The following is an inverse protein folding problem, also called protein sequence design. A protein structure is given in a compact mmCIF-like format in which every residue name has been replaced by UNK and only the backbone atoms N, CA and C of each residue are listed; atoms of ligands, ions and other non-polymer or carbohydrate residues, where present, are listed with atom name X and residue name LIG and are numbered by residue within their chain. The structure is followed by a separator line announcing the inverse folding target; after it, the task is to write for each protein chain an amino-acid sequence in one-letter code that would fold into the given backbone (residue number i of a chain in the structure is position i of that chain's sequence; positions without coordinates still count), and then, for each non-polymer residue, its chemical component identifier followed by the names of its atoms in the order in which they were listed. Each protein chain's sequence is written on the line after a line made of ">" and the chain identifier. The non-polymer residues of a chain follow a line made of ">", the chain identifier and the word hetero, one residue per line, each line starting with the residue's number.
data_IF_109557907173
#
_entry.id   IF_109557907173
#
_cell.length_a   1.000
_cell.length_b   1.000
_cell.length_c   1.000
_cell.angle_alpha   90.00
_cell.angle_beta   90.00
_cell.angle_gamma   90.00
#
_symmetry.space_group_name_H-M   'P 1'
#
loop_
_entity.id
_entity.type
_entity.pdbx_description
1 polymer ?
#
# COMPACT_ATOMS: atom_id res chain seq x y z
N UNK A 1 -8.63 -23.73 14.83
CA UNK A 1 -7.89 -22.54 15.38
C UNK A 1 -8.14 -21.80 16.48
N UNK A 2 -7.17 -21.35 17.43
CA UNK A 2 -7.21 -20.64 18.61
C UNK A 2 -7.45 -19.70 18.36
N UNK A 3 -8.39 -19.06 19.72
CA UNK A 3 -8.84 -17.56 19.79
C UNK A 3 -7.48 -16.77 19.38
N UNK A 4 -6.51 -16.83 19.73
CA UNK A 4 -5.12 -15.66 19.03
C UNK A 4 -4.98 -15.32 17.86
N UNK A 5 -5.43 -16.75 17.27
CA UNK A 5 -4.80 -17.32 15.63
C UNK A 5 -5.89 -16.85 14.79
N UNK A 6 -7.18 -16.83 15.09
CA UNK A 6 -8.58 -15.96 14.92
C UNK A 6 -8.35 -14.66 14.80
N UNK A 7 -7.77 -14.04 16.34
CA UNK A 7 -7.58 -12.45 16.21
C UNK A 7 -6.21 -11.91 15.28
N UNK A 8 -5.68 -12.75 15.18
CA UNK A 8 -4.76 -12.40 13.99
C UNK A 8 -5.12 -12.07 12.85
N UNK A 9 -5.81 -13.18 12.07
CA UNK A 9 -6.41 -12.88 11.19
C UNK A 9 -7.29 -11.67 10.85
N UNK A 10 -8.16 -11.67 11.99
CA UNK A 10 -9.25 -10.79 11.92
C UNK A 10 -8.39 -9.58 11.66
N UNK A 11 -7.49 -9.56 12.16
CA UNK A 11 -6.24 -7.72 12.31
C UNK A 11 -5.75 -7.73 10.83
N UNK A 12 -5.10 -9.00 9.91
CA UNK A 12 -4.56 -8.47 8.63
C UNK A 12 -5.80 -8.85 7.48
N UNK A 13 -6.86 -9.09 7.60
CA UNK A 13 -8.04 -9.26 7.08
C UNK A 13 -8.39 -7.87 7.11
N UNK A 14 -8.14 -6.52 7.92
CA UNK A 14 -8.68 -5.02 8.11
C UNK A 14 -7.38 -4.70 7.47
N UNK A 15 -6.14 -4.94 8.04
CA UNK A 15 -5.52 -3.77 7.32
C UNK A 15 -4.63 -4.36 6.06
N UNK A 16 -4.45 -5.63 5.24
CA UNK A 16 -3.93 -6.16 3.96
C UNK A 16 -4.67 -5.16 3.07
N UNK A 17 -6.00 -5.06 2.90
CA UNK A 17 -6.72 -4.85 1.92
C UNK A 17 -6.56 -2.99 1.60
N UNK A 18 -6.05 -1.99 3.00
CA UNK A 18 -6.59 -0.65 3.20
C UNK A 18 -5.50 -0.20 1.92
N UNK A 19 -6.18 0.59 1.00
CA UNK A 19 -4.73 1.20 -0.02
C UNK A 19 -4.04 2.22 1.17
N UNK A 20 -2.74 2.05 0.56
CA UNK A 20 -1.76 2.89 1.31
C UNK A 20 -1.67 4.41 -0.44
N UNK A 21 -2.50 5.40 0.64
CA UNK A 21 -2.38 6.78 -0.48
C UNK A 21 -1.24 7.86 -0.23
N UNK A 22 -0.30 7.49 -0.37
CA UNK A 22 0.65 9.02 0.34
C UNK A 22 0.64 10.23 0.20
N UNK A 23 -0.56 10.37 -0.79
CA UNK A 23 -1.13 12.16 -0.89
C UNK A 23 -2.84 12.10 -0.37
N UNK A 24 -3.11 13.25 -0.15
CA UNK A 24 -4.29 13.62 0.14
C UNK A 24 -5.64 13.49 -1.03
N UNK A 25 -5.44 12.64 -1.47
CA UNK A 25 -6.81 11.84 -2.78
C UNK A 25 -7.84 12.01 -1.67
N UNK A 26 -7.93 11.67 -0.80
CA UNK A 26 -9.19 11.84 0.29
C UNK A 26 -9.28 12.33 0.53
N UNK A 27 -10.35 13.34 -0.03
CA UNK A 27 -10.78 14.58 0.39
C UNK A 27 -11.17 14.53 2.31
N UNK A 28 -10.60 15.72 2.43
CA UNK A 28 -10.06 16.20 4.20
C UNK A 28 -10.18 14.96 4.91
N UNK A 29 -10.41 13.24 4.76
CA UNK A 29 -9.83 12.11 5.66
C UNK A 29 -9.12 11.66 5.61
N UNK A 30 -8.74 11.12 6.97
CA UNK A 30 -7.18 10.33 7.17
C UNK A 30 -7.45 8.87 6.13
N UNK A 31 -6.43 9.17 5.85
CA UNK A 31 -5.80 7.86 4.97
C UNK A 31 -6.21 6.20 5.62
N UNK A 32 -6.53 5.43 4.72
CA UNK A 32 -6.98 3.97 5.21
C UNK A 32 -6.41 2.88 6.30
N UNK A 33 -5.04 3.17 6.12
CA UNK A 33 -4.20 2.37 6.38
C UNK A 33 -3.57 2.42 7.71
N UNK A 34 -3.26 4.07 8.11
CA UNK A 34 -3.30 4.70 9.20
C UNK A 34 -4.08 4.98 10.19
N UNK A 35 -5.42 4.85 9.65
CA UNK A 35 -6.76 5.14 10.22
C UNK A 35 -6.76 3.49 11.03
N UNK A 36 -6.90 2.36 10.15
CA UNK A 36 -7.49 1.15 10.37
C UNK A 36 -6.17 0.92 11.69
N UNK A 37 -4.58 0.97 11.43
CA UNK A 37 -3.85 0.84 12.45
C UNK A 37 -4.13 1.53 13.62
N UNK A 38 -4.55 3.03 13.71
CA UNK A 38 -4.87 3.43 15.14
C UNK A 38 -6.27 2.98 15.41
N UNK A 39 -7.01 2.64 14.53
CA UNK A 39 -8.36 1.55 15.51
C UNK A 39 -7.92 1.08 16.03
N UNK A 40 -7.15 -0.54 15.59
CA UNK A 40 -6.80 -1.07 15.99
C UNK A 40 -5.49 -1.33 16.99
N UNK A 41 -4.62 -0.07 16.69
CA UNK A 41 -3.70 -0.10 18.28
C UNK A 41 -4.45 0.43 19.30
N UNK A 42 -5.29 1.43 19.58
CA UNK A 42 -6.43 2.17 20.06
C UNK A 42 -6.88 1.12 21.63
N UNK A 43 -7.37 -0.06 21.13
CA UNK A 43 -7.88 -1.19 21.42
C UNK A 43 -6.97 -1.93 22.79
N UNK A 44 -5.69 -1.69 22.72
CA UNK A 44 -4.25 -1.90 23.48
C UNK A 44 -3.61 -0.58 24.44
N UNK A 45 -3.52 0.39 23.66
CA UNK A 45 -2.69 1.42 23.79
C UNK A 45 -3.70 1.91 25.23
N UNK A 46 -2.88 2.68 26.36
CA UNK A 46 -3.94 3.61 28.05
C UNK A 46 -2.61 4.67 27.88
N UNK A 47 -3.71 5.65 28.29
CA UNK A 47 -5.40 5.73 28.23
C UNK A 47 -5.73 6.24 26.34
N UNK A 48 -5.90 5.74 25.53
CA UNK A 48 -5.82 5.89 24.18
C UNK A 48 -5.21 6.72 23.38
N UNK A 49 -4.30 7.36 23.64
CA UNK A 49 -3.17 8.41 23.19
C UNK A 49 -2.59 7.89 21.99
N UNK A 50 -3.35 7.50 21.12
CA UNK A 50 -3.11 6.90 19.53
C UNK A 50 -2.87 7.64 18.74
N UNK A 51 -1.69 8.97 18.44
CA UNK A 51 -1.56 9.34 17.53
C UNK A 51 -1.12 8.98 16.30
N UNK A 52 -1.33 10.24 15.60
CA UNK A 52 -1.09 10.20 14.17
C UNK A 52 -0.61 11.14 13.44
N UNK A 53 0.81 11.58 13.33
CA UNK A 53 1.29 12.64 12.92
C UNK A 53 1.26 13.05 11.71
N UNK A 54 1.89 13.95 11.09
CA UNK A 54 1.55 14.74 9.75
C UNK A 54 1.83 13.85 8.71
N UNK A 55 2.75 12.66 8.84
CA UNK A 55 3.24 11.97 7.74
C UNK A 55 2.85 10.32 7.87
N UNK A 56 1.25 10.58 8.64
CA UNK A 56 0.71 9.20 8.90
C UNK A 56 1.42 8.20 9.53
N UNK A 57 2.21 8.06 10.41
CA UNK A 57 2.46 7.35 11.24
C UNK A 57 1.65 7.22 12.52
N UNK A 58 1.70 6.03 12.61
CA UNK A 58 0.59 6.07 13.84
C UNK A 58 1.42 5.49 15.15
N UNK A 59 1.00 6.28 15.90
CA UNK A 59 2.46 6.04 17.43
C UNK A 59 1.24 5.70 18.57
N UNK A 60 1.82 5.00 18.95
CA UNK A 60 0.65 4.34 20.10
C UNK A 60 1.37 3.75 21.51
N UNK A 61 1.23 4.28 22.67
CA UNK A 61 1.57 3.78 23.78
C UNK A 61 1.12 2.73 25.04
N UNK A 62 1.70 1.76 25.26
CA UNK A 62 1.49 0.80 25.92
C UNK A 62 1.13 0.89 27.40
N UNK A 63 2.48 1.48 27.49
CA UNK A 63 2.72 1.85 29.11
C UNK A 63 3.28 3.31 28.79
N UNK A 64 2.92 4.19 30.27
CA UNK A 64 3.69 5.48 29.86
C UNK A 64 5.51 5.61 30.43
N UNK A 65 5.94 6.13 29.95
CA UNK A 65 7.48 6.15 30.45
C UNK A 65 7.62 6.72 31.92
N UNK A 66 8.83 6.18 32.47
CA UNK A 66 9.02 6.59 33.56
C UNK A 66 10.42 6.52 33.84
N UNK A 67 10.78 7.79 34.66
CA UNK A 67 12.06 8.31 34.54
C UNK A 67 13.02 7.25 35.40
N UNK A 68 13.98 7.08 34.64
CA UNK A 68 15.13 5.90 34.69
C UNK A 68 14.78 4.48 34.06
N UNK A 69 13.85 4.56 33.82
CA UNK A 69 13.19 3.00 33.00
C UNK A 69 13.81 2.83 31.66
N UNK A 70 14.44 1.84 30.82
CA UNK A 70 14.33 2.32 29.44
C UNK A 70 13.22 1.97 28.74
N UNK A 71 12.87 2.66 27.36
CA UNK A 71 11.90 3.18 26.84
C UNK A 71 12.25 1.53 25.45
N UNK A 72 11.51 1.04 25.11
CA UNK A 72 11.06 -0.23 24.06
C UNK A 72 10.72 0.52 22.87
N UNK A 73 11.08 0.46 21.71
CA UNK A 73 10.03 1.19 20.56
C UNK A 73 10.43 -0.41 19.60
N UNK A 74 8.68 -0.84 19.18
CA UNK A 74 8.49 -1.80 17.83
C UNK A 74 7.92 -0.91 17.03
N UNK A 75 8.62 -0.95 16.22
CA UNK A 75 8.31 -0.17 14.98
C UNK A 75 8.14 -1.14 13.35
N UNK A 76 7.48 -1.19 12.81
CA UNK A 76 6.69 -1.77 11.62
C UNK A 76 5.96 -0.55 10.51
N UNK A 77 6.99 -1.06 9.32
CA UNK A 77 6.40 0.08 8.29
C UNK A 77 4.80 -0.70 7.97
N UNK A 78 3.71 0.69 7.44
CA UNK A 78 2.49 0.46 7.06
C UNK A 78 2.45 0.32 5.71
N UNK A 79 3.62 0.72 4.88
CA UNK A 79 3.35 1.06 3.07
C UNK A 79 3.45 -0.36 2.54
N UNK A 80 3.05 0.20 1.49
CA UNK A 80 2.50 -0.49 0.05
C UNK A 80 3.79 -0.52 -0.90
N UNK A 81 4.32 -1.60 -1.67
CA UNK A 81 4.74 -1.23 -2.78
C UNK A 81 3.49 -0.78 -3.81
N UNK A 82 3.50 -0.41 -4.78
CA UNK A 82 2.42 -0.09 -5.64
C UNK A 82 3.24 0.37 -7.38
N UNK A 83 1.59 1.09 -7.56
CA UNK A 83 2.30 1.50 -9.07
C UNK A 83 1.65 3.40 -9.15
N UNK A 84 2.61 4.01 -10.05
CA UNK A 84 1.92 5.68 -9.95
C UNK A 84 1.84 5.59 -11.51
N UNK A 85 0.25 6.01 -11.82
CA UNK A 85 0.36 6.92 -13.19
C UNK A 85 0.73 7.80 -13.31
N UNK A 86 1.58 7.56 -14.35
CA UNK A 86 2.72 8.88 -14.95
C UNK A 86 2.31 9.44 -16.50
N UNK A 87 1.48 8.53 -17.28
CA UNK A 87 1.08 9.76 -18.56
C UNK A 87 -0.15 8.70 -18.86
N UNK A 88 -0.53 8.56 -19.95
CA UNK A 88 -1.45 7.59 -20.76
C UNK A 88 -1.37 8.06 -22.53
N UNK A 89 -1.62 7.40 -22.95
CA UNK A 89 -1.42 6.61 -24.65
C UNK A 89 -2.59 7.43 -25.57
N UNK A 90 -2.18 7.08 -26.83
CA UNK A 90 -3.83 8.00 -27.86
C UNK A 90 -4.65 6.47 -27.93
N UNK A 91 -3.63 5.41 -27.65
CA UNK A 91 -4.89 4.11 -27.80
C UNK A 91 -5.40 4.02 -26.48
N UNK A 92 -5.93 4.48 -25.45
CA UNK A 92 -6.18 4.50 -24.26
C UNK A 92 -5.63 3.90 -23.49
N UNK A 93 -4.09 3.73 -23.42
CA UNK A 93 -3.35 2.51 -22.57
C UNK A 93 -2.73 3.86 -21.41
N UNK A 94 -2.52 3.36 -19.96
CA UNK A 94 -2.04 4.09 -19.06
C UNK A 94 -0.16 3.62 -18.68
N UNK A 95 0.46 4.96 -18.82
CA UNK A 95 1.95 4.35 -18.35
C UNK A 95 2.02 4.53 -16.79
N UNK A 96 2.90 3.53 -16.27
CA UNK A 96 2.79 3.81 -14.63
C UNK A 96 4.47 3.68 -14.56
N UNK A 97 5.09 3.91 -13.32
CA UNK A 97 6.31 3.67 -13.09
C UNK A 97 5.79 2.94 -11.09
N UNK A 98 6.86 2.10 -11.39
CA UNK A 98 7.51 1.39 -9.73
C UNK A 98 6.89 2.51 -8.08
N UNK A 99 6.06 2.40 -7.68
CA UNK A 99 6.13 2.80 -5.64
C UNK A 99 6.91 1.68 -5.29
N UNK A 100 7.98 1.91 -4.89
CA UNK A 100 8.54 1.04 -4.05
C UNK A 100 9.58 -0.06 -4.71
N UNK A 101 10.04 -1.28 -4.26
CA UNK A 101 11.20 -1.96 -4.99
C UNK A 101 9.71 -3.23 -5.13
N UNK A 102 9.78 -3.41 -6.67
CA UNK A 102 8.87 -4.44 -7.16
C UNK A 102 9.45 -5.43 -8.39
N UNK A 103 9.49 -6.44 -8.26
CA UNK A 103 9.64 -7.53 -9.11
C UNK A 103 9.03 -7.10 -10.24
N UNK A 104 9.34 -6.96 -11.85
CA UNK A 104 8.98 -7.02 -12.88
C UNK A 104 8.52 -8.01 -12.90
N UNK A 105 8.91 -9.16 -12.72
CA UNK A 105 8.83 -10.81 -13.59
C UNK A 105 7.25 -10.84 -13.29
N UNK A 106 6.66 -10.49 -11.64
CA UNK A 106 5.31 -10.56 -11.40
C UNK A 106 4.38 -10.15 -11.87
N UNK A 107 4.70 -8.93 -12.35
CA UNK A 107 3.74 -8.10 -12.96
C UNK A 107 2.94 -8.24 -14.02
N UNK A 108 3.49 -9.01 -15.29
CA UNK A 108 2.45 -9.40 -16.33
C UNK A 108 1.67 -10.19 -15.73
N UNK A 109 -0.01 -9.66 -16.62
CA UNK A 109 -0.83 -9.99 -16.39
C UNK A 109 -1.72 -10.05 -15.14
N UNK A 110 -0.88 -9.22 -14.07
CA UNK A 110 -1.57 -8.91 -12.54
C UNK A 110 -2.69 -7.86 -12.75
N UNK A 111 -3.58 -8.54 -12.28
CA UNK A 111 -4.92 -7.42 -11.72
C UNK A 111 -4.34 -6.18 -10.75
N UNK A 112 -4.94 -5.19 -11.09
CA UNK A 112 -4.76 -4.26 -10.18
C UNK A 112 -5.67 -3.28 -10.12
N UNK A 113 -5.94 -2.22 -8.76
CA UNK A 113 -6.84 -1.32 -8.73
C UNK A 113 -6.42 -0.09 -8.26
N UNK A 114 -6.81 0.89 -9.88
CA UNK A 114 -6.87 2.19 -9.82
C UNK A 114 -7.55 3.02 -8.82
N UNK A 115 -6.99 3.91 -8.48
CA UNK A 115 -7.87 5.24 -8.04
C UNK A 115 -8.30 6.15 -8.71
N UNK A 116 -8.87 6.52 -8.90
CA UNK A 116 -9.71 7.33 -10.08
C UNK A 116 -9.95 9.08 -8.69
N UNK A 117 -9.36 10.23 -9.09
CA UNK A 117 -9.60 11.09 -8.17
C UNK A 117 -10.75 11.89 -8.68
N UNK A 118 -10.57 12.12 -9.92
CA UNK A 118 -12.04 12.71 -10.39
C UNK A 118 -13.35 11.89 -10.29
N UNK A 119 -13.32 10.84 -10.08
CA UNK A 119 -14.18 9.68 -9.54
C UNK A 119 -14.73 9.46 -8.78
N UNK A 120 -14.00 9.70 -7.51
CA UNK A 120 -13.64 9.03 -6.16
C UNK A 120 -13.50 7.72 -6.44
N UNK A 121 -13.23 6.59 -6.81
CA UNK A 121 -13.66 5.69 -6.73
C UNK A 121 -11.88 4.67 -7.00
N UNK A 122 -12.53 3.49 -6.77
CA UNK A 122 -11.69 2.63 -7.45
C UNK A 122 -12.31 1.70 -9.06
N UNK A 123 -11.09 1.67 -10.07
CA UNK A 123 -11.14 1.03 -11.32
C UNK A 123 -10.44 -0.22 -11.27
N UNK A 124 -10.72 -1.39 -11.53
CA UNK A 124 -10.37 -2.77 -12.04
C UNK A 124 -9.21 -2.20 -13.32
N UNK A 125 -8.08 -2.49 -13.62
CA UNK A 125 -7.24 -2.46 -14.42
C UNK A 125 -6.19 -3.95 -14.64
N UNK A 126 -5.60 -4.14 -15.97
CA UNK A 126 -4.89 -5.47 -15.89
C UNK A 126 -3.48 -4.80 -16.42
N UNK A 127 -2.07 -5.07 -15.67
CA UNK A 127 -0.99 -4.80 -16.07
C UNK A 127 -0.81 -5.44 -17.60
N UNK A 128 -0.68 -5.10 -18.83
CA UNK A 128 -0.20 -5.19 -20.29
C UNK A 128 1.22 -5.54 -20.84
N UNK A 129 1.43 -6.33 -21.42
CA UNK A 129 3.12 -6.44 -22.07
C UNK A 129 2.67 -6.57 -23.37
N UNK A 130 3.89 -5.93 -24.12
CA UNK A 130 4.40 -6.40 -25.52
C UNK A 130 4.09 -7.98 -25.77
N UNK A 131 3.21 -8.24 -26.80
CA UNK A 131 3.28 -9.70 -27.03
C UNK A 131 4.35 -10.17 -27.48
N UNK A 132 4.80 -11.48 -27.32
CA UNK A 132 6.60 -11.90 -27.09
C UNK A 132 6.33 -11.91 -29.12
N UNK A 133 5.65 -12.29 -29.59
CA UNK A 133 5.70 -12.32 -31.34
C UNK A 133 5.95 -11.23 -31.56
N UNK A 134 5.62 -9.96 -30.79
CA UNK A 134 5.45 -8.59 -31.51
C UNK A 134 6.91 -8.28 -30.89
N UNK A 135 7.68 -8.94 -29.82
CA UNK A 135 9.11 -8.60 -29.29
C UNK A 135 10.12 -8.59 -30.22
N UNK A 136 11.17 -7.33 -30.24
CA UNK A 136 12.42 -7.82 -31.32
C UNK A 136 13.33 -9.23 -30.31
N UNK A 137 13.84 -9.70 -31.59
CA UNK A 137 14.72 -11.30 -30.75
C UNK A 137 15.74 -10.74 -29.55
N UNK A 138 16.47 -9.55 -29.61
CA UNK A 138 16.86 -8.82 -28.72
C UNK A 138 16.39 -9.12 -27.44
N UNK A 139 15.22 -8.96 -27.33
CA UNK A 139 14.69 -8.40 -26.51
C UNK A 139 13.52 -9.75 -25.98
N UNK A 140 13.35 -11.16 -26.60
CA UNK A 140 12.12 -11.70 -26.43
C UNK A 140 12.86 -12.50 -24.70
N UNK A 141 13.83 -12.96 -24.45
CA UNK A 141 14.19 -13.12 -23.02
C UNK A 141 14.64 -11.99 -21.85
N UNK A 142 14.21 -10.73 -22.39
CA UNK A 142 14.60 -9.72 -21.11
C UNK A 142 12.94 -9.76 -20.58
N UNK A 143 13.20 -9.27 -19.31
CA UNK A 143 11.80 -8.62 -18.61
C UNK A 143 11.53 -7.25 -18.77
N UNK A 144 10.42 -7.06 -19.53
CA UNK A 144 9.93 -5.84 -19.44
C UNK A 144 10.42 -4.76 -18.78
N UNK A 145 10.78 -3.32 -18.92
CA UNK A 145 10.88 -2.36 -17.92
C UNK A 145 9.33 -1.78 -17.33
N UNK A 146 8.90 -1.38 -16.21
CA UNK A 146 7.82 -1.36 -15.33
C UNK A 146 7.40 0.08 -16.23
N UNK A 147 8.43 0.94 -17.53
CA UNK A 147 7.56 1.42 -18.14
C UNK A 147 7.20 1.29 -19.77
N UNK A 148 7.40 -0.20 -19.87
CA UNK A 148 7.15 -0.54 -21.01
C UNK A 148 5.77 -1.93 -20.70
N UNK A 149 5.46 -1.83 -19.20
CA UNK A 149 4.44 -2.53 -18.96
C UNK A 149 2.69 -1.53 -18.92
#
# INVERSE_FOLDING_TARGET
>A
MDQLEQKMLDWLQVLCPQPETINRWETNQCWSAPKAARKLMGEYCIPSTVEVDQFGSVIGQFRAPQFGEPVVLLDAHIDQIGLVVTGYEENGFLKAAAYGGMDRRVMIAQGVLLFSQKEGRWLSGVVASIPPHLTKSEDRDSVPEITDL
#
